data_IF_286970550699
#
_entry.id   IF_286970550699
#
_cell.length_a   1.000
_cell.length_b   1.000
_cell.length_c   1.000
_cell.angle_alpha   90.00
_cell.angle_beta   90.00
_cell.angle_gamma   90.00
#
_symmetry.space_group_name_H-M   'P 1'
#
loop_
_entity.id
_entity.type
_entity.pdbx_description
1 polymer ?
#
# COMPACT_ATOMS: atom_id res chain seq x y z
N UNK A 1 -6.60 10.56 0.40
CA UNK A 1 -5.70 10.65 -0.76
C UNK A 1 -5.65 9.66 -1.36
N UNK A 2 -5.05 9.20 -2.64
CA UNK A 2 -5.29 8.83 -3.94
C UNK A 2 -4.55 7.24 -3.44
N UNK A 3 -5.02 6.48 -4.02
CA UNK A 3 -4.01 5.20 -4.26
C UNK A 3 -4.42 4.60 -5.63
N UNK A 4 -3.51 4.40 -6.83
CA UNK A 4 -3.33 4.49 -7.99
C UNK A 4 -2.68 2.47 -8.04
N UNK A 5 -3.01 1.77 -8.20
CA UNK A 5 -2.06 0.47 -8.90
C UNK A 5 -2.53 0.51 -10.25
N UNK A 6 -1.10 -0.37 -11.07
CA UNK A 6 -0.94 -0.84 -11.89
C UNK A 6 0.58 -1.37 -12.38
N UNK A 7 0.72 -1.97 -13.23
CA UNK A 7 1.48 -2.78 -14.13
C UNK A 7 3.18 -1.97 -14.74
N UNK A 8 4.18 -1.73 -14.38
CA UNK A 8 4.81 -1.51 -14.96
C UNK A 8 5.32 -1.98 -16.51
N UNK A 9 6.44 -2.12 -17.41
CA UNK A 9 6.63 -2.62 -18.34
C UNK A 9 8.09 -4.11 -17.95
N UNK A 10 8.15 -4.24 -17.11
CA UNK A 10 8.92 -5.67 -16.32
C UNK A 10 8.15 -6.02 -15.00
N UNK A 11 6.53 -6.17 -15.44
CA UNK A 11 5.52 -7.03 -14.76
C UNK A 11 5.74 -6.83 -13.51
N UNK A 12 6.22 -5.53 -12.72
CA UNK A 12 6.40 -5.46 -11.27
C UNK A 12 4.75 -5.06 -10.96
N UNK A 13 3.84 -4.74 -10.03
CA UNK A 13 2.64 -4.46 -9.59
C UNK A 13 3.55 -3.03 -8.25
N UNK A 14 3.14 -2.06 -8.87
CA UNK A 14 3.67 -0.72 -8.22
C UNK A 14 1.99 0.13 -7.80
N UNK A 15 2.48 0.52 -6.62
CA UNK A 15 1.23 1.94 -6.05
C UNK A 15 1.82 3.15 -6.52
N UNK A 16 1.35 4.12 -6.59
CA UNK A 16 1.12 5.70 -6.21
C UNK A 16 0.26 5.77 -5.29
N UNK A 17 1.17 6.65 -4.06
CA UNK A 17 0.06 7.30 -3.27
C UNK A 17 -0.05 8.96 -3.35
N UNK A 18 -1.27 9.52 -3.49
CA UNK A 18 -1.27 11.12 -3.79
C UNK A 18 -0.14 11.60 -4.96
N UNK A 19 -0.20 10.81 -6.00
CA UNK A 19 0.35 11.14 -7.15
C UNK A 19 1.89 10.71 -7.42
N UNK A 20 2.60 10.21 -5.90
CA UNK A 20 4.37 10.21 -5.73
C UNK A 20 4.41 9.29 -6.65
N UNK A 21 6.36 8.84 -6.60
CA UNK A 21 6.49 8.31 -7.65
C UNK A 21 6.13 6.72 -7.24
N UNK A 22 6.24 6.03 -8.51
CA UNK A 22 5.81 4.02 -7.64
C UNK A 22 6.84 3.84 -6.93
N UNK A 23 6.07 3.21 -5.72
CA UNK A 23 6.61 1.66 -5.50
C UNK A 23 6.04 1.06 -5.48
N UNK A 24 7.12 -0.42 -5.06
CA UNK A 24 6.14 -1.78 -5.18
C UNK A 24 4.98 -2.22 -4.05
N UNK A 25 3.68 -2.82 -4.86
CA UNK A 25 2.65 -2.98 -4.17
C UNK A 25 2.75 -3.72 -2.85
N UNK A 26 3.79 -4.70 -2.65
CA UNK A 26 4.04 -5.20 -1.60
C UNK A 26 4.91 -4.48 -0.37
N UNK A 27 5.47 -3.43 -0.40
CA UNK A 27 5.47 -2.39 0.49
C UNK A 27 4.36 -2.17 1.51
N UNK A 28 3.49 -1.64 0.16
CA UNK A 28 1.78 -1.03 0.87
C UNK A 28 1.95 -2.47 2.10
N UNK A 29 1.16 -4.26 1.60
CA UNK A 29 1.18 -4.45 2.21
C UNK A 29 1.89 -4.90 3.28
N UNK A 30 3.23 -5.08 3.52
CA UNK A 30 4.05 -4.65 4.76
C UNK A 30 3.32 -3.51 5.94
N UNK A 31 3.31 -2.92 4.95
CA UNK A 31 3.48 -1.59 6.35
C UNK A 31 1.90 -1.55 6.77
N UNK A 32 0.48 -2.43 6.47
CA UNK A 32 -0.57 -2.51 6.37
C UNK A 32 -0.64 -4.32 7.50
N UNK A 33 0.60 -4.12 7.51
CA UNK A 33 1.16 -5.93 8.69
C UNK A 33 1.27 -6.85 8.04
N UNK A 34 1.39 -7.89 6.60
CA UNK A 34 1.57 -8.35 6.05
C UNK A 34 3.25 -8.22 5.59
N UNK A 35 4.02 -8.78 6.30
CA UNK A 35 5.37 -8.60 6.56
C UNK A 35 6.14 -10.45 5.89
N UNK A 36 5.53 -11.18 5.93
CA UNK A 36 6.17 -12.47 5.68
C UNK A 36 5.93 -12.34 4.12
N UNK A 37 6.94 -13.18 3.71
CA UNK A 37 6.59 -13.40 1.56
C UNK A 37 6.02 -14.60 1.38
N UNK A 38 6.50 -15.42 2.17
CA UNK A 38 5.40 -16.88 1.95
C UNK A 38 3.92 -16.20 2.34
N UNK A 39 3.50 -15.76 3.42
CA UNK A 39 2.07 -15.06 3.91
C UNK A 39 1.52 -14.32 2.63
N UNK A 40 2.46 -13.17 1.83
CA UNK A 40 2.07 -12.51 0.87
C UNK A 40 1.74 -13.49 -0.83
N UNK A 41 2.70 -14.40 -0.34
CA UNK A 41 3.00 -15.42 -2.24
C UNK A 41 1.57 -15.99 -1.81
N UNK A 42 1.30 -16.64 -1.08
CA UNK A 42 0.00 -17.41 -0.22
C UNK A 42 -1.50 -16.52 -0.59
N UNK A 43 -1.27 -15.56 0.34
CA UNK A 43 -2.50 -14.29 -0.33
C UNK A 43 -3.03 -14.28 -1.91
N UNK A 44 -2.00 -14.46 -2.18
CA UNK A 44 -2.08 -14.45 -4.15
C UNK A 44 -1.98 -15.61 -4.37
N UNK A 45 -1.91 -16.61 -4.09
CA UNK A 45 -2.00 -17.97 -4.95
C UNK A 45 -0.76 -18.42 -5.25
N UNK A 46 0.37 -17.93 -5.31
CA UNK A 46 1.81 -17.80 -5.58
C UNK A 46 1.92 -17.42 -7.23
N UNK A 47 1.00 -16.57 -7.21
CA UNK A 47 1.42 -15.95 -8.78
C UNK A 47 2.56 -14.87 -8.84
N UNK A 48 3.47 -15.46 -10.16
CA UNK A 48 4.22 -14.93 -10.35
C UNK A 48 4.77 -13.71 -10.35
N UNK A 49 3.63 -12.65 -10.91
CA UNK A 49 3.96 -11.09 -11.03
C UNK A 49 3.83 -10.78 -9.70
N UNK A 50 3.40 -11.42 -8.12
CA UNK A 50 3.66 -11.21 -7.28
C UNK A 50 5.02 -11.27 -6.71
N UNK A 51 5.37 -12.42 -6.58
CA UNK A 51 7.14 -13.08 -6.92
C UNK A 51 8.46 -11.30 -7.56
N UNK A 52 7.75 -11.44 -8.44
CA UNK A 52 8.78 -10.81 -9.38
C UNK A 52 8.92 -9.46 -8.44
N UNK A 53 7.05 -8.79 -8.05
CA UNK A 53 7.12 -7.59 -7.37
C UNK A 53 7.76 -7.79 -6.09
N UNK A 54 7.66 -8.59 -5.09
CA UNK A 54 8.69 -9.23 -4.05
C UNK A 54 10.12 -9.13 -4.34
N UNK A 55 10.57 -9.08 -5.63
CA UNK A 55 12.32 -9.34 -5.66
C UNK A 55 12.63 -7.93 -6.23
N UNK A 56 11.35 -7.32 -6.40
CA UNK A 56 11.77 -5.39 -6.82
C UNK A 56 11.94 -4.67 -5.10
N UNK A 57 11.15 -5.60 -4.24
CA UNK A 57 10.89 -4.75 -3.03
C UNK A 57 11.62 -4.68 -2.48
N UNK A 58 12.75 -3.73 -1.72
CA UNK A 58 13.53 -3.27 -0.86
C UNK A 58 13.36 -3.55 0.66
N UNK A 59 12.07 -3.37 0.84
CA UNK A 59 11.62 -3.56 2.42
C UNK A 59 11.39 -5.22 2.92
N UNK A 60 11.98 -5.47 3.80
CA UNK A 60 11.12 -6.56 4.58
C UNK A 60 10.29 -6.85 5.73
N UNK A 61 9.76 -5.45 6.25
CA UNK A 61 9.02 -5.76 7.49
C UNK A 61 8.33 -4.28 7.70
N UNK A 62 7.22 -4.55 8.08
CA UNK A 62 6.67 -3.35 8.21
C UNK A 62 7.42 -2.02 8.48
N UNK A 63 8.15 -1.38 9.11
CA UNK A 63 8.93 -0.75 9.77
C UNK A 63 9.26 -0.11 9.28
N UNK A 64 10.30 -0.41 8.12
CA UNK A 64 11.20 -0.75 6.73
C UNK A 64 10.14 0.16 5.86
N UNK A 65 8.83 -0.79 5.25
CA UNK A 65 7.62 -0.13 4.65
C UNK A 65 7.12 1.06 4.73
N UNK A 66 7.00 1.35 5.88
CA UNK A 66 6.52 2.69 6.46
C UNK A 66 7.71 3.52 6.19
N UNK A 67 8.64 3.50 6.88
CA UNK A 67 9.87 4.28 6.40
C UNK A 67 10.10 5.21 5.07
N UNK A 68 9.81 3.61 3.84
CA UNK A 68 9.69 3.75 2.36
C UNK A 68 8.88 4.74 1.74
N UNK A 69 7.12 4.35 2.41
CA UNK A 69 6.36 4.99 1.89
C UNK A 69 6.34 6.89 2.28
N UNK A 70 6.54 7.00 3.79
CA UNK A 70 7.03 8.13 4.60
C UNK A 70 8.07 9.01 3.24
N UNK A 71 9.23 8.59 2.71
CA UNK A 71 10.43 9.36 2.29
C UNK A 71 10.12 9.00 0.80
N UNK A 72 8.76 9.11 -0.10
CA UNK A 72 8.28 8.88 -0.99
C UNK A 72 7.16 10.04 -0.84
N UNK A 73 6.37 10.19 0.03
CA UNK A 73 5.52 11.69 0.66
C UNK A 73 6.41 12.92 1.06
N UNK A 74 7.43 12.02 1.78
CA UNK A 74 7.49 13.57 2.31
C UNK A 74 9.61 13.79 2.37
N UNK A 75 10.11 13.74 1.11
CA UNK A 75 11.35 13.93 0.69
C UNK A 75 12.05 14.34 1.84
N UNK A 76 11.79 16.06 1.75
CA UNK A 76 12.33 16.34 2.77
C UNK A 76 12.44 16.41 4.35
N UNK A 77 11.86 15.60 4.86
CA UNK A 77 11.62 15.41 6.54
C UNK A 77 12.08 13.80 6.60
N UNK A 78 12.80 14.17 7.82
CA UNK A 78 13.58 12.84 8.32
C UNK A 78 12.85 11.95 8.76
N UNK A 79 12.41 10.58 8.46
CA UNK A 79 11.50 9.99 9.19
C UNK A 79 11.87 9.25 10.75
N UNK A 80 10.91 9.27 11.38
CA UNK A 80 10.81 8.97 13.12
C UNK A 80 9.62 8.00 13.07
N UNK A 81 9.86 6.92 13.85
CA UNK A 81 9.09 6.32 13.67
C UNK A 81 7.88 7.07 14.80
N UNK A 82 7.42 7.71 15.21
CA UNK A 82 6.17 8.28 15.32
C UNK A 82 5.50 9.34 14.06
N UNK A 83 6.38 9.94 13.36
CA UNK A 83 5.51 10.91 11.99
C UNK A 83 5.22 9.79 10.91
N UNK A 84 6.10 8.41 10.91
CA UNK A 84 6.06 7.87 9.92
C UNK A 84 4.93 6.68 10.10
N UNK A 85 4.73 6.22 11.32
CA UNK A 85 3.44 5.77 11.51
C UNK A 85 2.08 6.62 11.88
N UNK A 86 2.19 7.86 12.12
CA UNK A 86 0.87 9.06 12.16
C UNK A 86 0.87 9.80 10.95
N UNK A 87 1.94 9.56 9.78
CA UNK A 87 1.42 9.97 8.50
C UNK A 87 0.79 8.40 7.75
N UNK A 88 1.12 7.32 7.67
CA UNK A 88 -0.04 6.02 7.36
C UNK A 88 -1.22 6.19 7.76
N UNK A 89 -0.98 6.22 9.00
CA UNK A 89 -2.47 5.97 9.46
C UNK A 89 -3.51 7.40 8.80
N UNK A 90 -3.19 9.01 9.07
CA UNK A 90 -3.81 9.47 8.31
C UNK A 90 -4.00 9.49 7.02
N UNK A 91 -3.41 8.67 5.95
CA UNK A 91 -3.69 9.10 5.15
C UNK A 91 -4.21 7.74 4.35
N UNK A 92 -4.80 6.33 5.05
CA UNK A 92 -5.40 5.15 4.53
C UNK A 92 -6.25 4.95 5.80
N UNK A 93 -6.28 5.10 6.99
CA UNK A 93 -7.29 4.67 8.20
C UNK A 93 -7.91 5.67 8.91
N UNK A 94 -7.05 7.14 8.91
CA UNK A 94 -8.09 8.00 9.51
C UNK A 94 -9.57 8.81 9.08
N UNK A 95 -10.49 8.23 9.85
CA UNK A 95 -11.91 8.77 9.21
C UNK A 95 -12.52 9.95 9.33
N UNK A 96 -11.41 10.82 9.73
CA UNK A 96 -11.80 12.12 9.79
C UNK A 96 -11.03 12.85 8.06
N UNK A 97 -9.82 11.99 7.66
CA UNK A 97 -9.41 12.94 6.83
C UNK A 97 -9.25 11.68 5.53
N UNK A 98 -9.77 10.29 5.42
CA UNK A 98 -10.40 9.91 4.27
C UNK A 98 -11.54 8.88 4.31
N UNK A 99 -12.68 9.62 3.86
CA UNK A 99 -13.82 8.96 3.75
C UNK A 99 -14.69 8.98 2.48
N UNK A 100 -14.91 7.65 1.52
CA UNK A 100 -15.42 7.50 0.23
C UNK A 100 -16.85 8.03 0.45
N UNK A 101 -17.57 8.52 1.35
CA UNK A 101 -18.39 9.18 1.38
C UNK A 101 -19.57 7.77 1.24
N UNK A 102 -21.09 7.78 1.15
CA UNK A 102 -21.95 6.60 1.22
C UNK A 102 -21.77 5.89 -0.10
N UNK A 103 -21.97 7.33 -1.17
CA UNK A 103 -22.12 6.75 -2.89
C UNK A 103 -20.84 5.87 -2.66
N UNK A 104 -19.74 6.62 -2.70
CA UNK A 104 -17.99 5.65 -2.78
C UNK A 104 -18.16 4.51 -1.82
N UNK A 105 -18.56 4.36 -0.93
CA UNK A 105 -18.20 2.85 -0.05
C UNK A 105 -19.43 2.18 -0.83
N UNK A 106 -20.55 1.91 -1.41
CA UNK A 106 -21.15 1.66 -2.46
C UNK A 106 -21.21 1.13 -3.48
N UNK A 107 -20.44 1.93 -4.10
CA UNK A 107 -19.75 1.42 -5.54
C UNK A 107 -18.68 0.84 -5.08
N UNK A 108 -17.65 0.40 -4.19
CA UNK A 108 -16.48 0.02 -4.28
C UNK A 108 -17.16 -1.60 -3.59
N UNK A 109 -18.11 -1.31 -2.77
CA UNK A 109 -18.66 -2.72 -2.19
C UNK A 109 -19.01 -3.92 -3.12
N UNK A 110 -19.80 -3.00 -4.31
CA UNK A 110 -20.34 -3.58 -5.40
C UNK A 110 -19.31 -3.94 -6.25
N UNK A 111 -18.77 -3.28 -6.54
CA UNK A 111 -17.77 -3.45 -7.71
C UNK A 111 -16.78 -5.15 -7.14
N UNK A 112 -15.99 -4.66 -5.87
CA UNK A 112 -14.96 -6.22 -4.85
C UNK A 112 -16.13 -7.05 -4.21
N UNK A 113 -17.61 -7.21 -5.17
CA UNK A 113 -18.77 -8.23 -3.94
C UNK A 113 -18.22 -8.71 -2.48
N UNK A 114 -18.04 -7.02 -1.80
CA UNK A 114 -18.12 -6.92 -0.54
C UNK A 114 -19.54 -7.06 0.02
N UNK A 115 -19.99 -7.79 0.98
CA UNK A 115 -21.52 -7.40 1.44
C UNK A 115 -21.69 -5.78 2.13
N UNK A 116 -22.88 -5.93 1.89
CA UNK A 116 -23.55 -4.30 1.57
C UNK A 116 -23.62 -4.64 3.82
N UNK A 117 -23.45 -3.97 4.31
CA UNK A 117 -23.39 -4.11 5.86
C UNK A 117 -24.57 -2.56 5.72
#
# INVERSE_FOLDING_TARGET
SWLEFGFDSSDMIYVRIDKKRKIPATTLLRALGYEDNEEIMELFDYEEIVKTTLEKDSTTNEKEALVEIFRRLRPSEPPTERNTRQLIYRLLLDPKRYDLAKVGRYKINRKLNFAIL
#
